data_IF_878317884042
#
_entry.id   IF_878317884042
#
_cell.length_a   1.000
_cell.length_b   1.000
_cell.length_c   1.000
_cell.angle_alpha   90.00
_cell.angle_beta   90.00
_cell.angle_gamma   90.00
#
_symmetry.space_group_name_H-M   'P 1'
#
loop_
_entity.id
_entity.type
_entity.pdbx_description
1 polymer ?
#
# COMPACT_ATOMS: atom_id res chain seq x y z
N UNK A 1 -18.09 11.22 -17.85
CA UNK A 1 -16.19 11.77 -17.60
C UNK A 1 -15.79 12.55 -18.19
N UNK A 2 -16.43 13.71 -18.96
CA UNK A 2 -15.53 14.60 -19.32
C UNK A 2 -16.02 15.50 -18.23
N UNK A 3 -15.97 15.56 -16.72
CA UNK A 3 -16.14 16.77 -15.49
C UNK A 3 -14.82 16.50 -14.72
N UNK A 4 -14.01 15.09 -15.03
CA UNK A 4 -12.84 15.02 -14.09
C UNK A 4 -11.81 15.86 -14.62
N UNK A 5 -11.42 16.72 -13.67
CA UNK A 5 -10.65 18.17 -14.40
C UNK A 5 -9.04 16.93 -13.92
N UNK A 6 -8.67 16.61 -14.82
CA UNK A 6 -7.04 16.04 -14.40
C UNK A 6 -5.87 17.12 -14.70
N UNK A 7 -5.84 17.44 -13.37
CA UNK A 7 -3.98 18.49 -13.50
C UNK A 7 -3.14 17.21 -14.08
N UNK A 8 -2.03 17.60 -14.96
CA UNK A 8 -1.05 16.84 -15.84
C UNK A 8 -0.19 16.87 -14.58
N UNK A 9 0.46 15.52 -14.40
CA UNK A 9 2.15 15.78 -13.57
C UNK A 9 2.66 16.92 -13.46
N UNK A 10 2.76 18.16 -12.39
CA UNK A 10 3.92 18.42 -12.40
C UNK A 10 5.40 17.28 -11.50
N UNK A 11 6.22 17.68 -12.49
CA UNK A 11 7.59 16.87 -12.04
C UNK A 11 7.76 16.56 -10.86
N UNK A 12 6.47 16.91 -9.64
CA UNK A 12 7.28 16.38 -7.88
C UNK A 12 8.31 15.41 -8.21
N UNK A 13 9.09 15.45 -7.88
CA UNK A 13 10.18 14.95 -7.45
C UNK A 13 9.84 14.27 -6.07
N UNK A 14 9.53 14.69 -5.17
CA UNK A 14 9.62 13.70 -3.74
C UNK A 14 7.83 13.10 -3.87
N UNK A 15 8.49 11.74 -3.92
CA UNK A 15 7.17 10.65 -3.23
C UNK A 15 7.15 11.01 -1.69
N UNK A 16 6.33 11.24 -0.93
CA UNK A 16 6.13 10.70 0.45
C UNK A 16 4.93 9.20 0.61
N UNK A 17 5.68 8.65 -0.54
CA UNK A 17 4.71 7.45 -0.35
C UNK A 17 5.05 6.33 0.54
N UNK A 18 4.93 5.87 1.49
CA UNK A 18 4.80 4.42 2.37
C UNK A 18 6.14 4.04 1.21
N UNK A 19 6.92 2.88 1.91
CA UNK A 19 7.82 1.61 1.21
C UNK A 19 6.41 0.42 0.48
N UNK A 20 6.91 0.14 -0.95
CA UNK A 20 5.84 -1.09 -1.19
C UNK A 20 6.55 -2.70 -0.43
N UNK A 21 7.70 -2.40 0.67
CA UNK A 21 7.81 -3.27 1.61
C UNK A 21 6.86 -3.64 2.59
N UNK A 22 5.69 -2.45 2.70
CA UNK A 22 4.85 -2.33 3.89
C UNK A 22 3.79 -3.64 4.00
N UNK A 23 3.27 -4.10 2.84
CA UNK A 23 2.38 -5.19 2.38
C UNK A 23 3.06 -6.22 3.08
N UNK A 24 4.35 -6.43 3.18
CA UNK A 24 4.91 -8.25 3.91
C UNK A 24 4.14 -8.19 5.19
N UNK A 25 3.97 -6.85 6.25
CA UNK A 25 3.11 -6.87 7.56
C UNK A 25 2.25 -7.76 7.21
N UNK A 26 1.07 -7.53 6.31
CA UNK A 26 0.23 -8.35 6.41
C UNK A 26 -0.01 -9.77 5.79
N UNK A 27 0.61 -10.02 4.93
CA UNK A 27 0.94 -10.96 3.83
C UNK A 27 1.48 -12.35 4.88
N UNK A 28 2.83 -12.08 5.48
CA UNK A 28 2.98 -13.31 6.41
C UNK A 28 2.94 -13.61 7.29
N UNK A 29 1.75 -12.85 7.91
CA UNK A 29 0.95 -12.99 8.95
C UNK A 29 -0.45 -13.81 8.39
N UNK A 30 -0.99 -13.45 7.06
CA UNK A 30 -1.87 -14.49 6.28
C UNK A 30 -1.16 -15.58 6.37
N UNK A 31 -0.37 -15.68 5.30
CA UNK A 31 0.41 -16.54 5.11
C UNK A 31 1.57 -17.09 5.69
N UNK A 32 0.25 -18.32 6.40
CA UNK A 32 1.80 -19.44 8.03
C UNK A 32 2.86 -19.69 7.12
N UNK A 33 3.12 -20.00 6.52
CA UNK A 33 3.81 -21.19 5.72
C UNK A 33 5.01 -20.33 5.13
N UNK A 34 4.81 -18.63 4.71
CA UNK A 34 5.87 -18.08 4.10
C UNK A 34 7.54 -17.64 4.68
N UNK A 35 8.02 -17.56 4.11
CA UNK A 35 9.25 -16.20 4.31
C UNK A 35 9.46 -15.33 3.66
N UNK A 36 9.63 -14.10 3.65
CA UNK A 36 9.91 -13.35 2.82
C UNK A 36 11.42 -12.83 2.86
N UNK A 37 11.94 -12.91 2.12
CA UNK A 37 13.52 -12.78 1.32
C UNK A 37 13.52 -11.13 0.72
N UNK A 38 14.31 -10.56 1.23
CA UNK A 38 14.04 -8.83 0.55
C UNK A 38 15.63 -8.79 -0.21
N UNK A 39 15.94 -8.71 -0.94
CA UNK A 39 16.89 -7.94 -1.45
C UNK A 39 17.30 -6.77 -1.62
N UNK A 40 18.22 -5.70 -0.83
CA UNK A 40 18.04 -4.77 -0.93
C UNK A 40 19.38 -3.75 -0.09
N UNK A 41 19.08 -2.86 0.64
CA UNK A 41 20.10 -2.37 1.69
C UNK A 41 19.61 -1.74 3.09
N UNK A 42 20.55 -1.42 3.68
CA UNK A 42 20.40 -1.57 5.64
C UNK A 42 19.23 -0.47 5.38
N UNK A 43 18.79 0.56 4.37
CA UNK A 43 17.85 1.41 4.57
C UNK A 43 16.44 0.29 4.75
N UNK A 44 16.25 -0.77 3.70
CA UNK A 44 15.49 -1.40 3.64
C UNK A 44 15.05 -2.44 4.39
N UNK A 45 15.73 -2.71 5.55
CA UNK A 45 16.49 -3.61 6.65
C UNK A 45 15.59 -2.66 8.02
N UNK A 46 16.04 -1.52 8.02
CA UNK A 46 16.13 -0.56 8.80
C UNK A 46 14.03 -0.32 8.82
N UNK A 47 13.40 -0.29 7.82
CA UNK A 47 12.18 -0.04 7.40
C UNK A 47 11.18 -1.36 8.06
N UNK A 48 11.88 -2.58 7.30
CA UNK A 48 11.44 -3.39 8.09
C UNK A 48 11.10 -4.20 9.23
N UNK A 49 12.56 -3.43 10.25
CA UNK A 49 12.24 -3.44 11.46
C UNK A 49 11.50 -2.79 12.25
N UNK A 50 11.19 -1.53 11.85
CA UNK A 50 10.43 -0.40 12.36
C UNK A 50 8.53 -0.61 11.90
N UNK A 51 8.61 -0.70 10.59
CA UNK A 51 7.75 -1.19 10.27
C UNK A 51 6.49 -2.52 11.11
N UNK A 52 6.99 -3.52 10.82
CA UNK A 52 6.72 -4.58 11.26
C UNK A 52 7.15 -5.15 12.77
N UNK A 53 7.92 -4.09 13.57
CA UNK A 53 8.15 -3.94 14.84
C UNK A 53 6.92 -4.02 15.56
N UNK A 54 6.08 -2.96 15.42
CA UNK A 54 4.65 -2.52 15.74
C UNK A 54 3.65 -4.38 16.15
N UNK A 55 3.95 -5.09 15.34
CA UNK A 55 3.51 -6.57 15.20
C UNK A 55 4.57 -6.99 16.09
N UNK A 56 4.31 -7.04 17.28
CA UNK A 56 5.38 -7.59 18.44
C UNK A 56 4.81 -8.85 18.95
N UNK A 57 3.70 -9.63 18.96
CA UNK A 57 3.62 -10.85 19.08
C UNK A 57 3.58 -11.67 17.71
N UNK A 58 4.24 -11.26 16.68
CA UNK A 58 4.34 -12.30 15.31
C UNK A 58 5.80 -12.50 15.42
N UNK A 59 5.80 -14.33 15.06
CA UNK A 59 6.88 -14.47 14.47
C UNK A 59 7.43 -14.27 13.31
N UNK A 60 8.77 -13.39 13.37
CA UNK A 60 9.02 -12.54 11.79
C UNK A 60 9.20 -14.08 10.89
N UNK A 61 8.90 -13.80 9.63
CA UNK A 61 9.28 -14.89 8.98
C UNK A 61 9.79 -13.72 7.61
N UNK A 62 10.99 -12.62 8.01
CA UNK A 62 11.25 -11.97 6.86
C UNK A 62 12.84 -11.78 7.39
N UNK A 63 13.79 -11.80 6.21
CA UNK A 63 15.17 -11.20 6.12
C UNK A 63 15.41 -10.57 5.10
N UNK A 64 16.36 -9.51 4.88
CA UNK A 64 17.28 -9.01 4.30
C UNK A 64 18.42 -9.50 3.92
N UNK A 65 18.48 -9.74 2.74
CA UNK A 65 20.06 -9.91 2.14
C UNK A 65 20.16 -8.42 1.76
N UNK A 66 21.26 -7.79 2.91
CA UNK A 66 22.05 -6.63 2.34
C UNK A 66 23.33 -6.76 1.76
N UNK A 67 23.12 -5.63 0.48
CA UNK A 67 23.67 -5.43 -0.49
C UNK A 67 25.35 -5.02 -0.28
N UNK A 68 26.14 -5.40 -0.22
CA UNK A 68 27.53 -4.94 0.71
C UNK A 68 28.11 -4.73 -1.44
N UNK A 69 29.50 -4.20 -0.92
CA UNK A 69 29.98 -3.32 -2.26
C UNK A 69 30.70 -4.62 -3.58
N UNK A 70 30.66 -5.58 -3.10
CA UNK A 70 30.78 -7.06 -3.76
C UNK A 70 29.90 -6.80 -4.41
N UNK A 71 28.24 -6.81 -4.10
CA UNK A 71 27.75 -7.19 -4.71
C UNK A 71 26.87 -5.79 -5.33
N UNK A 72 27.18 -4.91 -5.05
CA UNK A 72 27.25 -3.34 -5.83
C UNK A 72 28.24 -3.63 -7.43
N UNK A 73 29.31 -4.32 -7.11
CA UNK A 73 30.18 -4.15 -8.58
C UNK A 73 30.18 -5.50 -9.11
N UNK A 74 29.28 -6.42 -9.12
CA UNK A 74 28.91 -7.08 -10.14
C UNK A 74 29.05 -8.37 -9.54
N UNK A 75 29.10 -8.96 -8.18
CA UNK A 75 29.00 -10.01 -7.89
C UNK A 75 28.01 -11.11 -8.50
N UNK A 76 27.65 -12.22 -8.67
CA UNK A 76 26.27 -12.95 -9.70
C UNK A 76 25.41 -13.01 -7.96
N UNK A 77 24.31 -12.67 -7.90
CA UNK A 77 22.97 -12.24 -7.12
C UNK A 77 22.96 -13.79 -6.44
N UNK A 78 22.98 -14.68 -7.60
CA UNK A 78 22.86 -15.81 -7.12
C UNK A 78 23.90 -16.31 -6.06
N UNK A 79 24.95 -16.01 -6.04
CA UNK A 79 25.98 -16.87 -5.27
C UNK A 79 26.21 -16.03 -3.91
N UNK A 80 25.51 -14.61 -3.85
CA UNK A 80 25.20 -13.70 -3.07
C UNK A 80 24.27 -15.07 -1.66
N UNK A 81 23.33 -15.39 -2.49
CA UNK A 81 21.83 -15.20 -2.17
C UNK A 81 21.62 -17.01 -1.61
N UNK A 82 22.29 -17.91 -2.25
CA UNK A 82 23.07 -19.00 -1.72
C UNK A 82 22.81 -19.72 -0.34
N UNK A 83 24.05 -18.91 0.41
CA UNK A 83 24.23 -19.36 1.84
C UNK A 83 22.72 -18.67 2.57
N UNK A 84 22.69 -17.35 2.37
CA UNK A 84 21.41 -17.05 2.94
C UNK A 84 20.00 -17.43 2.86
N UNK A 85 19.85 -17.99 1.23
CA UNK A 85 18.40 -19.25 1.46
C UNK A 85 18.57 -20.64 2.09
N UNK A 86 20.35 -21.01 2.31
CA UNK A 86 20.67 -22.51 3.07
C UNK A 86 19.95 -21.62 4.31
N UNK A 87 20.46 -20.93 4.80
CA UNK A 87 20.23 -20.95 6.40
C UNK A 87 19.02 -20.44 6.85
N UNK A 88 17.93 -19.85 5.95
CA UNK A 88 16.38 -19.30 6.15
C UNK A 88 15.79 -20.95 5.91
N UNK A 89 15.97 -22.20 4.79
CA UNK A 89 15.37 -23.07 4.85
C UNK A 89 15.76 -23.86 5.73
N UNK A 90 17.32 -24.40 6.30
CA UNK A 90 17.97 -25.22 8.05
C UNK A 90 16.57 -24.49 9.08
N UNK A 91 17.08 -23.54 9.54
CA UNK A 91 16.13 -22.88 10.28
C UNK A 91 14.77 -22.29 10.47
N UNK A 92 13.79 -21.97 9.51
CA UNK A 92 12.54 -21.45 9.46
C UNK A 92 11.83 -22.89 8.68
N UNK A 93 12.41 -23.38 7.53
CA UNK A 93 11.70 -24.44 6.87
C UNK A 93 10.50 -24.22 6.10
N UNK A 94 10.73 -23.06 5.27
CA UNK A 94 9.47 -22.39 5.03
C UNK A 94 8.60 -23.58 3.84
N UNK A 95 7.35 -23.63 3.30
CA UNK A 95 7.14 -24.24 2.53
C UNK A 95 7.15 -22.95 1.04
N UNK A 96 7.60 -21.72 1.46
CA UNK A 96 7.27 -20.69 0.16
C UNK A 96 8.44 -19.42 0.57
N UNK A 97 9.31 -19.35 -0.39
CA UNK A 97 10.29 -18.35 -0.07
C UNK A 97 9.70 -17.13 -1.20
N UNK A 98 9.68 -15.58 -0.58
CA UNK A 98 8.78 -14.73 -1.68
C UNK A 98 10.46 -13.95 -1.56
N UNK A 99 10.90 -13.70 -2.83
CA UNK A 99 12.39 -13.29 -2.80
C UNK A 99 12.24 -12.10 -3.92
N UNK A 100 11.94 -11.22 -3.15
CA UNK A 100 11.77 -9.63 -3.08
C UNK A 100 12.68 -8.99 -3.74
N UNK A 101 12.76 -8.36 -4.72
CA UNK A 101 13.62 -7.66 -5.36
C UNK A 101 13.22 -5.98 -5.02
N UNK A 102 14.83 -5.36 -4.64
CA UNK A 102 13.72 -3.57 -3.90
C UNK A 102 14.54 -2.81 -5.24
N UNK A 103 14.83 -1.17 -4.73
CA UNK A 103 15.21 0.05 -5.16
C UNK A 103 16.27 -0.67 -6.14
N UNK A 104 17.15 -0.71 -5.14
CA UNK A 104 18.52 -0.76 -5.71
C UNK A 104 19.29 -2.00 -6.32
N UNK A 105 18.80 -3.47 -6.56
CA UNK A 105 18.71 -4.52 -7.27
C UNK A 105 17.96 -3.93 -8.67
N UNK A 106 16.89 -3.57 -8.62
CA UNK A 106 16.17 -2.93 -9.47
C UNK A 106 16.98 -1.48 -10.68
N UNK A 107 17.70 -0.54 -10.14
CA UNK A 107 18.45 0.54 -10.56
C UNK A 107 18.97 -0.24 -11.20
N UNK A 108 20.40 -1.25 -10.35
CA UNK A 108 21.37 -1.90 -11.05
C UNK A 108 21.21 -2.80 -11.83
N UNK A 109 20.34 -3.10 -12.22
CA UNK A 109 19.75 -4.03 -13.54
C UNK A 109 20.30 -5.30 -12.64
N UNK A 110 20.42 -5.64 -11.40
CA UNK A 110 20.29 -7.14 -10.80
C UNK A 110 19.28 -8.34 -11.28
N UNK A 111 20.03 -9.62 -11.49
CA UNK A 111 19.02 -9.89 -11.86
C UNK A 111 18.16 -11.29 -10.75
N UNK A 112 17.71 -10.68 -9.73
CA UNK A 112 17.14 -11.23 -8.77
C UNK A 112 15.97 -12.07 -9.01
N UNK A 113 15.29 -12.00 -9.91
CA UNK A 113 14.17 -12.73 -10.16
C UNK A 113 14.58 -14.01 -11.03
N UNK A 114 15.81 -14.15 -11.82
CA UNK A 114 16.34 -14.79 -12.52
C UNK A 114 16.52 -16.05 -11.61
N UNK A 115 17.34 -15.37 -10.22
CA UNK A 115 17.61 -16.22 -9.15
C UNK A 115 16.56 -17.16 -8.76
N UNK A 116 15.11 -17.20 -9.00
CA UNK A 116 14.17 -18.34 -8.09
C UNK A 116 14.69 -19.10 -8.61
N UNK A 117 14.33 -19.90 -10.08
CA UNK A 117 14.17 -21.08 -10.65
C UNK A 117 15.43 -21.62 -9.89
N UNK A 118 17.11 -21.30 -9.89
CA UNK A 118 17.74 -22.01 -9.83
C UNK A 118 17.84 -22.48 -7.74
N UNK A 119 17.38 -21.41 -7.07
CA UNK A 119 16.73 -21.56 -5.32
C UNK A 119 16.00 -22.64 -5.52
N UNK A 120 14.95 -22.69 -5.74
CA UNK A 120 13.97 -23.75 -5.85
C UNK A 120 14.27 -25.33 -6.33
N UNK A 121 15.30 -25.40 -7.36
CA UNK A 121 15.74 -26.87 -7.87
C UNK A 121 16.90 -26.95 -6.69
N UNK A 122 17.44 -26.21 -6.18
CA UNK A 122 18.67 -26.35 -4.90
C UNK A 122 17.92 -26.81 -3.83
N UNK A 123 17.36 -25.88 -3.18
CA UNK A 123 16.78 -26.30 -2.33
C UNK A 123 15.04 -27.16 -1.99
N UNK A 124 14.95 -27.56 -2.92
CA UNK A 124 13.49 -27.81 -2.82
C UNK A 124 12.43 -27.37 -2.77
N UNK A 125 12.50 -25.87 -1.83
CA UNK A 125 11.16 -25.18 -1.56
C UNK A 125 10.91 -24.33 -2.61
N UNK A 126 9.67 -23.65 -2.56
CA UNK A 126 8.63 -22.70 -3.27
C UNK A 126 9.23 -21.93 -3.76
N UNK A 127 9.80 -20.87 -4.38
CA UNK A 127 10.20 -19.53 -4.32
C UNK A 127 9.66 -19.06 -5.98
N UNK A 128 8.81 -17.77 -5.15
CA UNK A 128 7.76 -17.09 -6.01
C UNK A 128 8.70 -15.33 -5.87
N UNK A 129 9.38 -15.37 -7.40
CA UNK A 129 10.32 -13.90 -7.69
C UNK A 129 9.30 -12.58 -7.21
N UNK A 130 8.83 -11.61 -6.78
CA UNK A 130 8.45 -10.00 -6.67
C UNK A 130 9.22 -9.31 -6.76
N UNK A 131 8.76 -8.18 -7.30
CA UNK A 131 9.38 -6.94 -7.09
C UNK A 131 8.57 -5.91 -6.17
N UNK A 132 9.00 -5.43 -4.87
CA UNK A 132 8.54 -4.82 -4.26
C UNK A 132 9.78 -3.23 -4.07
N UNK A 133 9.44 -2.92 -4.99
CA UNK A 133 10.37 -1.83 -5.47
C UNK A 133 9.67 -0.14 -5.06
N UNK A 134 10.32 0.87 -4.71
CA UNK A 134 9.91 2.01 -4.47
C UNK A 134 9.14 3.07 -5.43
N UNK A 135 9.26 2.35 -7.24
CA UNK A 135 8.97 3.08 -8.10
C UNK A 135 7.42 2.87 -8.20
N UNK A 136 6.33 2.38 -7.66
CA UNK A 136 5.40 1.91 -7.93
C UNK A 136 4.66 3.20 -7.49
N UNK A 137 3.59 3.53 -7.94
CA UNK A 137 3.06 4.89 -7.10
C UNK A 137 2.12 4.58 -5.99
N UNK A 138 1.85 3.39 -5.21
CA UNK A 138 1.37 3.46 -4.04
C UNK A 138 2.11 1.92 -3.47
N UNK A 139 2.57 1.78 -1.90
CA UNK A 139 2.66 0.92 -1.72
C UNK A 139 2.23 0.02 -1.36
N UNK A 140 0.50 0.05 -1.33
CA UNK A 140 -0.28 -1.21 -1.46
C UNK A 140 -0.02 -2.28 -2.73
N UNK A 141 0.79 -1.75 -3.93
CA UNK A 141 0.90 -2.31 -4.81
C UNK A 141 1.89 -3.46 -4.42
N UNK A 142 3.20 -3.72 -3.97
CA UNK A 142 3.32 -4.74 -3.23
C UNK A 142 2.70 -5.77 -3.31
N UNK A 143 1.22 -5.45 -2.74
CA UNK A 143 0.10 -6.70 -2.57
C UNK A 143 0.03 -7.37 -3.84
N UNK A 144 -0.04 -6.24 -4.86
CA UNK A 144 -0.46 -6.54 -6.02
C UNK A 144 0.55 -7.47 -6.81
N UNK A 145 1.89 -6.89 -6.64
CA UNK A 145 2.87 -8.03 -7.21
C UNK A 145 3.26 -9.20 -6.51
N UNK A 146 3.00 -9.62 -5.53
CA UNK A 146 2.99 -10.95 -4.63
C UNK A 146 1.59 -11.51 -5.47
N UNK A 147 0.52 -10.83 -5.29
CA UNK A 147 -0.80 -11.60 -5.89
C UNK A 147 -0.36 -12.07 -7.61
N UNK A 148 0.41 -10.94 -8.32
CA UNK A 148 0.81 -11.76 -9.43
C UNK A 148 1.85 -12.75 -9.77
N UNK A 149 2.75 -12.59 -8.74
CA UNK A 149 3.70 -13.78 -9.08
C UNK A 149 2.97 -14.98 -8.61
N UNK A 150 1.73 -15.41 -7.34
CA UNK A 150 1.33 -16.43 -7.09
C UNK A 150 0.63 -17.18 -8.11
N UNK A 151 -0.49 -15.77 -8.86
CA UNK A 151 -1.21 -16.03 -10.16
C UNK A 151 -0.96 -16.91 -10.86
N UNK A 152 0.98 -16.40 -11.03
CA UNK A 152 1.85 -16.92 -12.48
C UNK A 152 1.93 -18.68 -12.17
N UNK A 153 2.40 -18.94 -10.71
CA UNK A 153 2.22 -20.73 -10.66
C UNK A 153 0.76 -21.26 -10.12
N UNK A 154 -0.27 -20.63 -10.18
CA UNK A 154 -1.81 -21.38 -9.88
C UNK A 154 -2.04 -22.31 -10.79
N UNK A 155 -2.25 -23.56 -10.80
CA UNK A 155 -2.92 -24.49 -11.22
C UNK A 155 -4.19 -24.02 -12.45
N UNK A 156 -3.75 -24.33 -13.74
CA UNK A 156 -5.26 -23.98 -14.59
C UNK A 156 -6.21 -24.78 -14.32
N UNK A 157 -7.04 -24.56 -14.96
CA UNK A 157 -8.64 -24.79 -14.74
C UNK A 157 -9.80 -24.75 -15.65
N UNK A 158 -10.31 -25.63 -16.35
CA UNK A 158 -11.58 -25.69 -16.90
C UNK A 158 -13.03 -25.34 -16.41
N UNK A 159 -13.26 -25.48 -15.34
CA UNK A 159 -14.31 -25.61 -14.08
C UNK A 159 -14.31 -24.00 -13.87
N UNK A 160 -15.80 -24.14 -13.39
CA UNK A 160 -16.14 -22.47 -13.04
C UNK A 160 -16.09 -22.38 -11.77
N UNK A 161 -15.32 -21.90 -11.16
CA UNK A 161 -14.70 -21.42 -9.71
C UNK A 161 -15.39 -19.97 -9.64
N UNK A 162 -15.12 -19.26 -8.25
CA UNK A 162 -14.84 -18.80 -8.26
C UNK A 162 -13.50 -17.98 -7.18
N UNK A 163 -12.49 -17.23 -7.57
CA UNK A 163 -11.46 -16.83 -6.41
C UNK A 163 -11.69 -15.45 -6.22
N UNK A 164 -11.69 -15.06 -4.49
CA UNK A 164 -11.71 -13.62 -4.71
C UNK A 164 -10.16 -13.26 -4.31
N UNK A 165 -9.67 -11.92 -5.21
CA UNK A 165 -8.64 -11.71 -4.82
C UNK A 165 -8.22 -10.40 -3.65
N UNK A 166 -6.64 -10.71 -3.03
CA UNK A 166 -6.83 -9.24 -2.12
C UNK A 166 -6.66 -9.80 -0.42
N UNK A 167 -5.89 -9.49 0.47
CA UNK A 167 -5.32 -10.10 1.48
C UNK A 167 -6.94 -9.35 2.59
N UNK A 168 -7.62 -10.73 3.17
CA UNK A 168 -8.96 -10.42 3.73
C UNK A 168 -8.62 -11.46 5.15
N UNK A 169 -8.85 -10.57 6.41
CA UNK A 169 -9.25 -11.30 7.82
C UNK A 169 -9.75 -12.72 8.06
N UNK A 170 -9.59 -13.27 8.66
CA UNK A 170 -10.36 -14.83 8.68
C UNK A 170 -12.07 -14.46 8.97
N UNK A 171 -12.01 -13.45 9.55
CA UNK A 171 -13.68 -12.31 9.31
C UNK A 171 -13.80 -12.09 8.38
N UNK A 172 -13.76 -11.49 8.04
CA UNK A 172 -14.16 -11.05 6.65
C UNK A 172 -14.46 -11.88 5.43
N UNK A 173 -13.42 -13.04 5.20
CA UNK A 173 -13.14 -14.18 4.95
C UNK A 173 -14.86 -15.03 4.69
N UNK A 174 -14.72 -14.94 6.19
CA UNK A 174 -16.11 -15.88 6.83
C UNK A 174 -17.23 -15.56 6.30
N UNK A 175 -17.04 -14.02 6.38
CA UNK A 175 -18.48 -13.18 5.90
C UNK A 175 -18.85 -13.63 4.02
N UNK A 176 -17.54 -13.85 3.60
CA UNK A 176 -17.61 -13.70 1.86
C UNK A 176 -18.17 -15.16 1.47
N UNK A 177 -17.69 -16.18 2.50
CA UNK A 177 -18.16 -17.83 2.12
C UNK A 177 -19.90 -17.70 2.53
N UNK A 178 -20.33 -16.97 3.70
CA UNK A 178 -21.54 -17.20 3.96
C UNK A 178 -22.44 -16.82 3.06
N UNK A 179 -22.25 -15.20 2.83
CA UNK A 179 -23.00 -14.28 1.49
C UNK A 179 -22.60 -15.18 0.15
N UNK A 180 -22.17 -16.53 -0.12
CA UNK A 180 -21.67 -16.87 -1.54
C UNK A 180 -22.69 -18.25 -1.61
N UNK A 181 -22.72 -18.92 0.06
CA UNK A 181 -23.51 -19.97 0.51
C UNK A 181 -24.80 -19.46 0.56
N UNK A 182 -25.18 -18.15 1.11
CA UNK A 182 -26.73 -17.58 0.19
C UNK A 182 -27.10 -17.50 -0.72
N UNK A 183 -26.24 -17.23 -1.32
CA UNK A 183 -26.53 -16.92 -2.75
C UNK A 183 -26.54 -18.39 -3.99
N UNK A 184 -26.05 -19.62 -3.27
CA UNK A 184 -25.94 -21.00 -3.51
C UNK A 184 -24.87 -20.80 -4.80
N UNK A 185 -23.42 -19.70 -4.56
CA UNK A 185 -22.73 -19.94 -5.28
C UNK A 185 -21.47 -20.79 -5.23
N UNK A 186 -20.62 -20.90 -6.24
CA UNK A 186 -19.34 -21.69 -5.65
C UNK A 186 -18.69 -21.90 -4.37
N UNK A 187 -18.00 -22.27 -3.62
CA UNK A 187 -17.51 -22.13 -2.56
C UNK A 187 -16.11 -21.43 -2.69
N UNK A 188 -15.90 -19.96 -2.04
CA UNK A 188 -14.79 -19.09 -3.22
C UNK A 188 -13.84 -19.74 -2.83
N UNK A 189 -13.16 -19.41 -3.38
CA UNK A 189 -11.18 -19.87 -2.70
C UNK A 189 -10.42 -18.28 -3.03
N UNK A 190 -9.64 -18.24 -1.73
CA UNK A 190 -9.09 -16.46 -1.31
C UNK A 190 -7.47 -17.10 -2.00
N UNK A 191 -7.28 -15.60 -2.57
CA UNK A 191 -5.98 -15.63 -2.51
C UNK A 191 -5.51 -14.35 -2.19
N UNK A 192 -4.29 -13.81 -1.49
CA UNK A 192 -3.97 -15.31 -0.71
C UNK A 192 -4.63 -15.80 0.40
N UNK A 193 -4.31 -16.69 0.63
CA UNK A 193 -5.06 -17.75 1.87
C UNK A 193 -3.64 -17.90 2.83
N UNK A 194 -4.03 -19.45 3.96
CA UNK A 194 -3.04 -19.21 4.96
C UNK A 194 -1.73 -19.88 4.58
N UNK A 195 -2.19 -20.81 3.87
CA UNK A 195 -0.59 -21.40 2.86
C UNK A 195 -0.44 -20.20 1.66
N UNK A 196 0.96 -20.45 1.41
CA UNK A 196 1.34 -19.67 0.14
C UNK A 196 1.66 -21.08 -1.11
N UNK A 197 1.24 -22.16 -0.60
CA UNK A 197 1.33 -23.09 -1.76
C UNK A 197 -0.16 -23.67 -1.90
N UNK A 198 -1.19 -23.29 -1.14
CA UNK A 198 -2.27 -23.19 -1.56
C UNK A 198 -2.94 -22.59 -2.58
N UNK A 199 -2.63 -22.55 -3.59
CA UNK A 199 -2.79 -21.58 -4.90
C UNK A 199 -4.50 -22.15 -5.29
N UNK A 200 -5.42 -21.40 -5.43
CA UNK A 200 -6.87 -21.71 -6.16
C UNK A 200 -6.24 -21.74 -7.75
N UNK A 201 -7.43 -22.82 -8.51
CA UNK A 201 -6.86 -23.28 -9.45
C UNK A 201 -7.98 -21.76 -10.27
N UNK A 202 -6.79 -21.41 -11.62
CA UNK A 202 -7.35 -19.96 -12.43
C UNK A 202 -7.69 -20.58 -14.02
N UNK A 203 -8.34 -19.81 -14.65
CA UNK A 203 -8.66 -20.74 -16.03
C UNK A 203 -9.55 -19.24 -16.56
N UNK A 204 -9.57 -20.06 -17.65
CA UNK A 204 -10.74 -19.42 -18.17
C UNK A 204 -12.31 -19.02 -17.68
N UNK A 205 -13.19 -19.80 -17.50
CA UNK A 205 -14.13 -19.75 -16.84
C UNK A 205 -14.26 -19.63 -15.08
N UNK A 206 -12.86 -19.17 -15.03
CA UNK A 206 -13.04 -18.80 -12.94
C UNK A 206 -13.38 -17.50 -13.29
N UNK A 207 -13.82 -17.03 -12.07
CA UNK A 207 -14.53 -15.28 -12.02
C UNK A 207 -13.44 -15.23 -10.71
N UNK A 208 -13.05 -14.17 -10.86
CA UNK A 208 -11.78 -13.16 -10.13
C UNK A 208 -12.60 -12.19 -9.87
N UNK A 209 -12.72 -11.90 -8.49
CA UNK A 209 -13.41 -10.62 -7.95
C UNK A 209 -12.52 -10.19 -6.94
N UNK A 210 -11.97 -9.25 -7.38
CA UNK A 210 -10.92 -8.01 -6.84
C UNK A 210 -11.65 -7.51 -5.51
N UNK A 211 -10.96 -7.27 -3.59
CA UNK A 211 -11.32 -6.67 -3.03
C UNK A 211 -11.03 -5.01 -3.35
N UNK A 212 -9.77 -5.15 -3.35
CA UNK A 212 -9.15 -3.84 -3.09
C UNK A 212 -9.22 -3.10 -4.46
N UNK A 213 -8.70 -2.00 -4.53
CA UNK A 213 -8.38 -1.22 -5.88
C UNK A 213 -7.53 -0.85 -6.17
N UNK A 214 -6.13 -1.10 -5.41
CA UNK A 214 -4.92 -1.31 -6.03
C UNK A 214 -4.39 -2.52 -6.60
N UNK A 215 -5.45 -4.03 -6.99
CA UNK A 215 -5.07 -4.86 -7.21
C UNK A 215 -5.37 -5.06 -8.82
N UNK A 216 -4.71 -3.90 -9.72
CA UNK A 216 -5.07 -3.70 -11.07
C UNK A 216 -4.39 -4.65 -11.87
N UNK A 217 -2.98 -4.99 -11.33
CA UNK A 217 -1.75 -5.62 -11.74
C UNK A 217 -1.83 -6.83 -11.98
N UNK A 218 -2.72 -7.77 -11.18
CA UNK A 218 -2.77 -9.07 -11.26
C UNK A 218 -3.92 -9.27 -11.25
N UNK A 219 -5.37 -8.33 -11.39
CA UNK A 219 -6.28 -8.37 -12.00
C UNK A 219 -5.92 -8.88 -13.67
N UNK A 220 -4.83 -7.29 -13.58
CA UNK A 220 -4.71 -7.26 -15.75
C UNK A 220 -4.43 -8.43 -16.04
N UNK A 221 -3.17 -9.29 -15.53
CA UNK A 221 -2.62 -10.59 -15.53
C UNK A 221 -3.27 -11.59 -15.56
N UNK A 222 -4.36 -12.08 -14.49
CA UNK A 222 -5.07 -13.14 -15.00
C UNK A 222 -5.77 -13.18 -15.73
N UNK A 223 -6.34 -11.96 -16.06
CA UNK A 223 -7.27 -11.93 -17.60
C UNK A 223 -6.34 -11.93 -18.67
N UNK A 224 -5.50 -11.78 -18.82
CA UNK A 224 -4.60 -11.74 -20.05
C UNK A 224 -3.87 -13.34 -20.46
N UNK A 225 -3.40 -13.67 -19.20
CA UNK A 225 -2.58 -14.74 -19.29
C UNK A 225 -3.53 -16.10 -18.62
N UNK A 226 -4.46 -15.92 -17.75
CA UNK A 226 -5.01 -17.27 -17.46
C UNK A 226 -6.91 -16.67 -18.29
N UNK A 227 -7.04 -16.05 -19.06
CA UNK A 227 -8.31 -15.66 -19.44
C UNK A 227 -9.34 -15.84 -18.64
N UNK A 228 -9.33 -15.17 -17.61
CA UNK A 228 -10.36 -15.38 -16.76
C UNK A 228 -11.05 -13.83 -16.94
N UNK A 229 -12.81 -14.17 -16.32
CA UNK A 229 -13.54 -13.29 -15.78
C UNK A 229 -13.42 -12.54 -14.60
N UNK A 230 -12.94 -11.02 -14.76
CA UNK A 230 -12.85 -9.94 -13.83
C UNK A 230 -14.18 -9.71 -13.66
N UNK A 231 -14.61 -10.02 -12.45
CA UNK A 231 -15.67 -9.09 -11.66
C UNK A 231 -15.72 -8.13 -11.12
N UNK A 232 -16.86 -6.91 -12.20
CA UNK A 232 -16.60 -5.83 -12.55
C UNK A 232 -17.35 -4.95 -11.55
N UNK A 233 -17.35 -4.10 -10.40
CA UNK A 233 -18.60 -3.98 -9.62
C UNK A 233 -17.22 -2.70 -8.78
N UNK A 234 -18.68 -1.77 -7.98
CA UNK A 234 -17.33 -1.08 -6.81
C UNK A 234 -17.16 -1.90 -5.61
N UNK A 235 -15.53 -1.50 -5.17
CA UNK A 235 -15.42 -2.51 -4.20
C UNK A 235 -16.00 -2.39 -2.83
N UNK A 236 -16.05 -3.67 -2.12
CA UNK A 236 -16.77 -3.59 -0.64
C UNK A 236 -16.47 -3.22 0.18
N UNK A 237 -16.48 -2.12 0.10
CA UNK A 237 -16.45 -0.66 1.91
C UNK A 237 -17.53 -0.20 1.62
N UNK A 238 -17.84 -0.27 2.66
CA UNK A 238 -19.53 0.00 3.27
C UNK A 238 -20.61 -0.29 2.70
N UNK A 239 -22.04 -0.38 3.75
CA UNK A 239 -23.31 -1.12 3.35
C UNK A 239 -23.23 -0.99 1.62
N UNK A 240 -23.09 0.05 1.16
CA UNK A 240 -23.61 0.16 -0.42
C UNK A 240 -22.64 -0.27 -1.43
N UNK A 241 -21.39 -0.51 -0.86
CA UNK A 241 -20.32 -0.94 -1.64
C UNK A 241 -20.51 -2.65 -1.42
N UNK A 242 -20.94 -3.02 -0.31
CA UNK A 242 -21.06 -4.45 -0.09
C UNK A 242 -22.14 -4.84 -0.83
N UNK A 243 -23.36 -4.32 -0.74
CA UNK A 243 -24.24 -5.03 -1.75
C UNK A 243 -24.13 -4.81 -3.05
N UNK A 244 -23.62 -3.90 -3.82
CA UNK A 244 -23.35 -3.54 -5.31
C UNK A 244 -22.03 -5.29 -5.61
N UNK A 245 -21.00 -5.12 -4.71
CA UNK A 245 -20.41 -6.00 -4.71
C UNK A 245 -21.00 -8.07 -4.94
N UNK A 246 -22.20 -8.28 -4.05
CA UNK A 246 -22.83 -9.26 -3.97
C UNK A 246 -23.31 -9.33 -4.95
N UNK A 247 -24.22 -8.49 -5.18
CA UNK A 247 -25.74 -8.83 -6.37
C UNK A 247 -24.67 -9.06 -7.94
N UNK A 248 -23.61 -8.54 -8.18
CA UNK A 248 -23.02 -8.03 -9.53
C UNK A 248 -21.85 -9.75 -8.95
N UNK A 249 -21.69 -10.41 -7.71
CA UNK A 249 -21.08 -11.60 -8.07
C UNK A 249 -22.42 -12.25 -8.58
N UNK A 250 -23.43 -12.32 -7.31
CA UNK A 250 -24.67 -13.18 -8.20
C UNK A 250 -24.72 -13.35 -9.96
N UNK A 251 -24.81 -12.01 -10.40
CA UNK A 251 -25.12 -11.90 -11.79
C UNK A 251 -24.06 -12.05 -12.69
N UNK A 252 -22.78 -12.39 -12.28
CA UNK A 252 -21.34 -13.20 -12.37
C UNK A 252 -21.79 -14.56 -12.80
N UNK A 253 -22.64 -15.15 -11.90
CA UNK A 253 -22.82 -16.58 -11.93
C UNK A 253 -24.35 -16.96 -12.60
N UNK A 254 -24.55 -15.61 -13.02
CA UNK A 254 -26.45 -15.93 -13.86
C UNK A 254 -27.36 -15.79 -12.59
N UNK A 255 -27.30 -15.37 -11.70
CA UNK A 255 -28.34 -15.38 -10.50
C UNK A 255 -28.41 -13.98 -10.32
N UNK A 256 -30.05 -14.03 -9.78
CA UNK A 256 -30.71 -12.30 -9.41
C UNK A 256 -30.35 -12.89 -8.09
N UNK A 257 -30.48 -11.59 -7.30
CA UNK A 257 -30.36 -11.37 -5.88
C UNK A 257 -30.90 -10.29 -5.30
N UNK A 258 -31.42 -9.40 -4.48
CA UNK A 258 -31.60 -8.53 -3.40
C UNK A 258 -30.96 -8.12 -2.38
N UNK A 259 -29.98 -7.60 -1.96
CA UNK A 259 -29.05 -7.00 -0.75
C UNK A 259 -29.97 -5.84 -0.18
N UNK A 260 -31.21 -5.57 -0.45
CA UNK A 260 -31.40 -4.19 0.52
C UNK A 260 -31.42 -4.20 1.48
N UNK A 261 -32.39 -5.47 2.13
CA UNK A 261 -32.58 -5.58 3.40
C UNK A 261 -31.42 -5.63 4.09
N UNK A 262 -30.56 -6.42 3.41
CA UNK A 262 -28.66 -6.80 4.25
C UNK A 262 -28.10 -5.29 4.22
N UNK A 263 -28.24 -4.54 2.97
CA UNK A 263 -27.72 -3.22 3.61
C UNK A 263 -28.31 -2.58 4.80
N UNK A 264 -29.65 -2.11 4.48
CA UNK A 264 -30.61 -1.59 5.52
C UNK A 264 -30.01 -1.96 7.13
N UNK A 265 -30.10 -3.30 7.19
CA UNK A 265 -29.53 -4.02 8.43
C UNK A 265 -28.25 -3.74 8.78
N UNK A 266 -27.06 -3.53 7.73
CA UNK A 266 -25.40 -2.72 8.20
C UNK A 266 -25.48 -0.77 8.18
N UNK A 267 -26.22 -0.49 7.74
CA UNK A 267 -26.27 1.15 7.78
C UNK A 267 -26.88 0.98 9.62
N UNK A 268 -27.64 -0.14 10.09
CA UNK A 268 -28.57 0.67 11.01
C UNK A 268 -27.92 -0.14 12.11
N UNK A 269 -26.82 -1.04 12.03
CA UNK A 269 -25.59 -1.56 13.08
C UNK A 269 -24.44 -0.23 13.30
N UNK A 270 -24.57 0.92 11.89
CA UNK A 270 -23.34 1.62 12.04
C UNK A 270 -24.05 3.08 12.55
N UNK A 271 -25.06 3.27 12.85
CA UNK A 271 -25.92 4.29 12.94
C UNK A 271 -25.43 5.52 13.87
N UNK A 272 -24.92 5.42 15.18
CA UNK A 272 -24.07 6.17 15.72
C UNK A 272 -22.35 6.49 15.37
N UNK A 273 -22.11 5.91 14.69
CA UNK A 273 -20.98 6.37 13.92
C UNK A 273 -21.08 6.89 12.97
N UNK A 274 -22.13 6.61 12.11
CA UNK A 274 -22.63 7.47 10.94
C UNK A 274 -23.33 8.60 11.13
N UNK A 275 -23.98 8.80 12.34
CA UNK A 275 -24.20 10.15 12.70
C UNK A 275 -23.11 11.31 13.20
N UNK A 276 -22.10 10.55 13.43
CA UNK A 276 -21.15 11.09 14.19
C UNK A 276 -20.24 12.01 12.41
N UNK A 277 -20.36 10.97 11.09
CA UNK A 277 -19.99 11.50 10.03
C UNK A 277 -21.02 12.37 9.37
N UNK A 278 -21.73 12.20 9.35
CA UNK A 278 -23.15 13.03 8.60
C UNK A 278 -22.99 14.52 8.92
N UNK A 279 -22.77 15.63 8.11
CA UNK A 279 -22.71 16.77 7.49
C UNK A 279 -21.32 17.00 7.45
N UNK A 280 -20.36 15.93 7.83
CA UNK A 280 -18.57 16.25 8.27
C UNK A 280 -18.19 16.47 7.04
N UNK A 281 -16.91 17.33 6.73
CA UNK A 281 -16.28 17.47 6.00
C UNK A 281 -14.86 16.62 5.56
N UNK A 282 -14.90 15.24 4.82
CA UNK A 282 -13.51 14.73 4.76
C UNK A 282 -12.54 14.72 3.55
N UNK A 283 -11.22 15.30 3.83
CA UNK A 283 -10.29 15.40 2.69
C UNK A 283 -9.63 13.94 2.39
N UNK A 284 -9.26 14.38 1.47
CA UNK A 284 -7.87 13.28 1.05
C UNK A 284 -6.94 13.41 0.29
N UNK A 285 -5.45 13.22 1.02
CA UNK A 285 -4.68 12.96 0.35
C UNK A 285 -3.37 12.17 0.63
N UNK A 286 -3.69 10.88 0.34
CA UNK A 286 -3.14 9.46 0.37
C UNK A 286 -2.40 8.63 -0.63
N UNK A 287 -1.71 7.77 0.08
CA UNK A 287 -0.86 6.98 -0.71
C UNK A 287 -1.30 5.34 -0.71
N UNK A 288 -2.72 5.33 0.00
CA UNK A 288 -3.11 4.03 -0.15
C UNK A 288 -3.96 3.18 -1.29
N UNK A 289 -4.27 4.10 -2.20
CA UNK A 289 -5.45 3.81 -3.16
C UNK A 289 -6.66 2.84 -2.76
N UNK A 290 -6.98 3.41 -1.37
CA UNK A 290 -8.16 3.52 -0.97
C UNK A 290 -9.29 4.71 -1.13
N UNK A 291 -8.60 5.70 -1.00
CA UNK A 291 -8.97 6.45 -1.08
C UNK A 291 -10.41 6.97 -1.73
N UNK A 292 -10.65 6.13 -2.84
CA UNK A 292 -11.73 6.41 -4.23
C UNK A 292 -12.98 5.45 -3.33
N UNK A 293 -13.20 4.45 -3.30
CA UNK A 293 -14.04 3.74 -2.21
C UNK A 293 -14.95 4.24 -0.76
N UNK A 294 -13.71 4.90 -0.27
CA UNK A 294 -13.72 5.19 0.99
C UNK A 294 -14.43 6.73 0.88
N UNK A 295 -14.33 7.54 0.32
CA UNK A 295 -14.76 8.72 0.01
C UNK A 295 -16.34 8.56 -0.29
N UNK A 296 -16.62 7.35 -1.77
CA UNK A 296 -17.69 6.72 -2.20
C UNK A 296 -18.20 6.83 -0.75
N UNK A 297 -18.42 5.38 0.50
CA UNK A 297 -18.87 5.37 1.65
C UNK A 297 -18.77 6.12 2.43
N UNK A 298 -17.88 7.17 2.84
CA UNK A 298 -18.66 8.58 3.18
C UNK A 298 -19.30 9.13 3.25
N UNK A 299 -19.24 9.57 1.33
CA UNK A 299 -20.65 10.07 0.88
C UNK A 299 -22.41 9.80 0.93
N UNK A 300 -22.06 8.43 1.07
CA UNK A 300 -23.17 7.74 1.32
C UNK A 300 -23.88 7.24 2.63
N UNK A 301 -22.75 7.64 3.58
CA UNK A 301 -22.96 8.10 5.14
C UNK A 301 -22.83 9.52 5.38
N UNK A 302 -23.66 10.55 4.31
CA UNK A 302 -23.92 11.86 4.36
C UNK A 302 -22.74 13.01 4.37
N UNK A 303 -21.54 12.30 4.29
CA UNK A 303 -20.48 13.27 4.59
C UNK A 303 -20.45 14.24 3.43
N UNK A 304 -19.98 15.63 3.45
CA UNK A 304 -19.14 15.87 2.23
C UNK A 304 -17.58 15.79 1.90
N UNK A 305 -17.82 15.35 0.83
CA UNK A 305 -15.59 14.95 0.24
C UNK A 305 -15.86 15.67 -0.51
N UNK A 306 -15.01 16.92 -1.00
CA UNK A 306 -14.84 18.29 -1.30
C UNK A 306 -13.57 17.66 -2.37
N UNK A 307 -12.62 16.60 -1.77
CA UNK A 307 -11.40 16.85 -2.65
C UNK A 307 -10.77 15.42 -2.06
N UNK A 308 -10.31 14.75 -3.09
CA UNK A 308 -9.32 13.55 -2.71
C UNK A 308 -8.34 13.22 -4.13
N UNK A 309 -7.13 13.59 -3.34
CA UNK A 309 -5.98 13.12 -3.48
C UNK A 309 -5.63 11.66 -4.10
N UNK A 310 -5.14 10.90 -4.50
CA UNK A 310 -4.69 9.48 -5.15
C UNK A 310 -3.71 9.49 -5.91
N UNK A 311 -2.85 8.41 -5.17
CA UNK A 311 -1.61 7.98 -5.93
C UNK A 311 -1.62 7.86 -7.90
N UNK A 312 -2.59 6.96 -7.57
CA UNK A 312 -3.28 6.44 -9.32
C UNK A 312 -4.63 6.43 -9.23
N UNK A 313 -4.92 6.15 -10.54
CA UNK A 313 -6.11 6.00 -10.93
C UNK A 313 -6.42 5.29 -12.28
N UNK A 314 -6.52 4.15 -12.40
CA UNK A 314 -6.54 3.33 -13.02
C UNK A 314 -8.04 3.09 -13.96
N UNK A 315 -8.47 3.97 -14.53
CA UNK A 315 -9.80 4.22 -15.45
C UNK A 315 -10.52 3.24 -15.42
N UNK A 316 -10.19 2.25 -16.59
CA UNK A 316 -11.07 1.13 -16.29
C UNK A 316 -11.39 0.13 -15.25
N UNK A 317 -10.29 0.58 -14.28
CA UNK A 317 -10.44 -0.65 -12.78
C UNK A 317 -11.22 0.53 -11.95
N UNK A 318 -11.53 2.00 -12.06
CA UNK A 318 -11.87 2.93 -11.17
C UNK A 318 -13.46 3.40 -11.53
N UNK A 319 -13.57 3.10 -13.12
CA UNK A 319 -14.93 3.63 -13.58
C UNK A 319 -15.80 3.49 -13.01
N UNK A 320 -16.48 2.93 -12.11
CA UNK A 320 -17.41 2.58 -11.14
C UNK A 320 -17.85 3.05 -9.99
N UNK A 321 -16.43 3.56 -9.49
CA UNK A 321 -16.28 4.17 -8.31
C UNK A 321 -15.97 5.52 -8.67
N UNK A 322 -15.35 6.07 -9.72
CA UNK A 322 -15.44 7.52 -10.04
C UNK A 322 -16.56 7.78 -10.16
N UNK A 323 -17.70 7.42 -11.10
CA UNK A 323 -19.32 7.31 -11.66
C UNK A 323 -19.62 7.97 -10.56
N UNK A 324 -19.55 6.83 -9.05
CA UNK A 324 -19.92 7.51 -7.60
C UNK A 324 -19.96 8.93 -6.93
N UNK A 325 -18.09 9.04 -7.72
CA UNK A 325 -17.63 10.45 -6.94
C UNK A 325 -18.01 11.93 -7.87
N UNK A 326 -19.33 11.98 -8.71
CA UNK A 326 -19.66 12.86 -9.57
C UNK A 326 -19.51 14.68 -8.72
N UNK A 327 -18.80 15.78 -8.81
CA UNK A 327 -18.70 16.78 -8.38
C UNK A 327 -18.32 16.48 -7.23
N UNK A 328 -17.11 15.70 -6.98
CA UNK A 328 -15.75 15.53 -6.02
C UNK A 328 -14.77 16.18 -6.83
N UNK A 329 -13.56 16.68 -6.31
CA UNK A 329 -12.31 17.57 -6.64
C UNK A 329 -11.50 15.98 -7.04
N UNK A 330 -11.06 15.12 -7.71
CA UNK A 330 -10.24 14.26 -7.76
C UNK A 330 -8.90 14.60 -8.54
N UNK A 331 -8.16 14.38 -8.21
CA UNK A 331 -6.79 14.63 -8.18
C UNK A 331 -5.64 13.32 -8.37
N UNK A 332 -5.24 12.94 -9.82
CA UNK A 332 -4.14 11.69 -9.39
C UNK A 332 -2.78 12.57 -9.75
N UNK A 333 -2.02 11.99 -8.72
CA UNK A 333 -0.48 12.28 -8.27
C UNK A 333 -0.51 13.91 -7.88
N UNK A 334 -1.18 14.31 -6.87
CA UNK A 334 -1.47 15.46 -6.80
C UNK A 334 -0.34 16.19 -6.02
N UNK A 335 0.34 17.69 -7.02
CA UNK A 335 1.31 18.54 -5.88
C UNK A 335 1.08 18.56 -4.98
N UNK A 336 2.06 18.42 -3.43
CA UNK A 336 2.05 18.07 -2.36
C UNK A 336 1.43 19.53 -1.61
N UNK A 337 1.92 21.03 -2.51
CA UNK A 337 1.47 22.28 -1.90
C UNK A 337 0.19 22.73 -2.79
N UNK A 338 0.26 22.29 -4.03
CA UNK A 338 -1.24 22.13 -4.78
C UNK A 338 -2.64 22.06 -3.56
N UNK A 339 -2.16 20.51 -3.17
CA UNK A 339 -3.14 20.12 -1.86
C UNK A 339 -3.37 20.80 -0.97
N UNK A 340 -2.12 21.24 -0.07
CA UNK A 340 -2.12 22.22 0.73
C UNK A 340 -2.74 23.49 0.67
N UNK A 341 -2.82 24.45 -0.47
CA UNK A 341 -3.83 25.58 -0.79
C UNK A 341 -5.54 24.53 -1.12
N UNK A 342 -5.42 24.14 -1.51
CA UNK A 342 -7.13 23.57 -1.54
C UNK A 342 -7.56 23.22 -0.28
N UNK A 343 -6.79 22.56 0.48
CA UNK A 343 -7.32 22.29 2.09
C UNK A 343 -7.32 23.78 2.87
N UNK A 344 -6.38 24.43 2.39
CA UNK A 344 -7.08 26.04 3.20
C UNK A 344 -8.12 26.44 2.69
N UNK A 345 -8.55 26.02 1.60
CA UNK A 345 -9.83 26.72 0.76
C UNK A 345 -10.98 25.88 1.41
N UNK A 346 -10.86 24.58 1.60
CA UNK A 346 -12.34 23.34 1.89
C UNK A 346 -12.08 23.28 3.04
N UNK A 347 -11.09 23.81 4.04
CA UNK A 347 -11.01 23.58 5.41
C UNK A 347 -12.06 22.41 5.80
N UNK A 348 -11.58 21.19 5.27
CA UNK A 348 -12.11 19.99 6.06
C UNK A 348 -12.26 19.46 7.93
N UNK A 349 -12.85 19.02 7.87
CA UNK A 349 -12.74 18.61 9.80
C UNK A 349 -11.96 17.51 9.88
N UNK A 350 -11.93 16.95 8.67
CA UNK A 350 -10.77 15.60 8.74
C UNK A 350 -9.90 15.58 7.34
N UNK A 351 -8.62 15.16 7.08
CA UNK A 351 -7.69 15.24 6.87
C UNK A 351 -7.25 13.82 6.52
N UNK A 352 -7.63 12.68 5.73
CA UNK A 352 -7.56 11.23 5.40
C UNK A 352 -5.76 11.56 4.52
N UNK A 353 -4.37 11.62 5.55
CA UNK A 353 -3.69 11.71 4.10
C UNK A 353 -2.34 10.69 4.96
N UNK A 354 -1.21 10.19 4.33
CA UNK A 354 -0.25 9.48 4.20
C UNK A 354 0.82 9.79 5.62
N UNK A 355 1.59 9.06 6.31
CA UNK A 355 1.84 8.93 7.42
C UNK A 355 3.49 10.63 7.05
N UNK A 356 3.97 10.57 6.14
CA UNK A 356 5.04 11.65 5.92
C UNK A 356 4.84 13.09 5.85
N UNK A 357 3.02 13.18 5.83
CA UNK A 357 2.88 14.53 5.85
C UNK A 357 2.05 14.77 6.63
N UNK A 358 1.76 13.97 7.55
CA UNK A 358 0.22 13.88 8.67
C UNK A 358 0.63 14.92 10.05
N UNK A 359 1.90 14.96 10.11
CA UNK A 359 2.96 15.79 11.20
C UNK A 359 2.20 17.31 10.66
N UNK A 360 2.82 18.07 9.23
CA UNK A 360 2.60 18.74 8.62
C UNK A 360 1.72 19.27 8.41
N UNK A 361 0.60 18.86 8.25
CA UNK A 361 -1.19 19.02 8.03
C UNK A 361 -1.55 19.80 9.58
N UNK A 362 -1.18 18.85 10.50
CA UNK A 362 -1.53 19.09 11.80
C UNK A 362 -0.60 19.94 12.55
N UNK A 363 0.42 20.16 12.17
CA UNK A 363 0.60 21.67 12.26
C UNK A 363 0.62 22.71 11.88
N UNK A 364 -0.15 22.97 10.79
CA UNK A 364 -1.38 23.80 9.51
C UNK A 364 -2.43 23.95 10.38
N UNK A 365 -2.98 23.23 11.32
CA UNK A 365 -4.09 23.17 12.34
C UNK A 365 -5.52 22.11 11.50
N UNK A 366 -4.72 21.42 10.79
CA UNK A 366 -5.77 20.33 10.45
C UNK A 366 -5.75 18.90 11.25
N UNK A 367 -7.34 18.42 11.51
CA UNK A 367 -7.18 17.08 11.78
C UNK A 367 -6.94 15.68 11.21
N UNK A 368 -5.92 15.05 11.49
CA UNK A 368 -5.44 14.21 10.04
C UNK A 368 -6.16 12.57 10.92
N UNK A 369 -6.11 11.85 10.26
CA UNK A 369 -6.17 10.29 10.31
C UNK A 369 -5.29 9.60 9.20
N UNK A 370 -4.78 9.15 10.11
CA UNK A 370 -3.34 8.43 8.50
C UNK A 370 -3.96 6.95 8.00
N UNK A 371 -3.60 7.50 6.51
CA UNK A 371 -4.00 6.26 5.67
C UNK A 371 -3.82 5.01 5.73
N UNK A 372 -2.37 4.50 6.59
CA UNK A 372 -2.20 2.98 6.48
C UNK A 372 -2.64 2.69 7.82
N UNK A 373 -3.67 3.65 8.52
CA UNK A 373 -4.59 2.40 9.54
C UNK A 373 -5.47 1.99 8.60
N UNK A 374 -5.82 2.38 7.55
CA UNK A 374 -7.01 1.86 6.35
C UNK A 374 -6.39 0.00 6.18
N UNK A 375 -5.71 -0.11 5.57
CA UNK A 375 -4.48 -0.94 5.30
C UNK A 375 -4.62 -2.02 6.13
N UNK A 376 -4.73 -2.09 7.57
CA UNK A 376 -4.45 -3.09 8.96
C UNK A 376 -5.68 -3.21 9.35
N UNK A 377 -6.96 -2.72 8.95
CA UNK A 377 -8.30 -2.99 9.69
C UNK A 377 -9.10 -3.76 8.74
N UNK A 378 -9.83 -4.33 9.78
CA UNK A 378 -11.26 -5.40 8.77
C UNK A 378 -12.59 -4.32 8.74
N UNK A 379 -12.58 -4.01 7.56
CA UNK A 379 -13.31 -3.19 6.81
C UNK A 379 -13.74 -3.33 5.54
N UNK A 380 -13.82 -4.77 5.21
CA UNK A 380 -14.69 -5.17 4.27
C UNK A 380 -16.18 -5.58 4.47
N UNK A 381 -17.03 -5.70 3.38
CA UNK A 381 -18.12 -6.59 3.67
C UNK A 381 -19.11 -5.63 4.39
N UNK A 382 -20.47 -6.34 4.77
CA UNK A 382 -21.34 -5.50 5.40
C UNK A 382 -20.88 -5.80 6.88
N UNK A 383 -19.99 -6.33 7.62
CA UNK A 383 -19.54 -7.07 9.00
C UNK A 383 -18.20 -5.61 9.14
N UNK A 384 -17.81 -5.27 8.24
CA UNK A 384 -16.63 -4.54 8.86
C UNK A 384 -17.17 -3.36 8.44
N UNK A 385 -17.99 -2.79 8.02
CA UNK A 385 -18.50 -1.27 7.67
C UNK A 385 -18.89 -0.90 9.63
N UNK A 386 -19.31 -1.13 10.53
CA UNK A 386 -18.90 -0.52 11.67
C UNK A 386 -17.46 -0.35 12.09
N UNK A 387 -16.65 -1.06 11.85
CA UNK A 387 -15.66 -0.25 11.82
C UNK A 387 -15.00 0.21 10.91
N UNK A 388 -14.87 0.61 9.76
CA UNK A 388 -14.65 1.85 9.28
C UNK A 388 -15.39 2.71 9.54
N UNK A 389 -16.62 3.09 9.48
CA UNK A 389 -16.99 4.35 9.78
C UNK A 389 -16.45 4.39 11.59
N UNK A 390 -16.12 3.74 12.65
CA UNK A 390 -15.72 3.87 13.54
C UNK A 390 -14.45 4.47 14.04
N UNK A 391 -13.71 4.08 12.65
CA UNK A 391 -12.32 4.84 12.58
C UNK A 391 -12.16 5.96 12.47
N UNK A 392 -13.45 6.55 11.13
CA UNK A 392 -13.54 7.99 10.76
C UNK A 392 -14.68 8.47 12.40
N UNK A 393 -15.76 8.25 12.64
CA UNK A 393 -16.01 8.47 14.16
C UNK A 393 -15.43 9.52 15.70
N UNK A 394 -13.99 8.36 15.59
CA UNK A 394 -13.23 8.49 16.73
C UNK A 394 -11.96 9.84 16.05
N UNK A 395 -11.91 9.83 15.07
CA UNK A 395 -11.03 11.03 14.55
C UNK A 395 -11.86 12.16 14.50
N UNK A 396 -12.86 12.29 14.00
CA UNK A 396 -13.77 13.57 13.88
C UNK A 396 -14.39 13.82 15.47
N UNK A 397 -14.70 12.92 16.41
CA UNK A 397 -14.64 13.09 18.10
C UNK A 397 -13.36 13.37 18.71
N UNK A 398 -12.30 13.35 18.33
CA UNK A 398 -10.71 14.14 18.63
C UNK A 398 -10.81 15.60 18.01
N UNK A 399 -11.06 15.51 16.90
CA UNK A 399 -10.86 17.02 16.78
C UNK A 399 -12.07 17.69 17.13
N UNK A 400 -13.51 17.67 17.31
CA UNK A 400 -14.85 18.40 18.21
C UNK A 400 -13.56 18.25 19.64
N UNK A 401 -13.38 17.50 20.24
CA UNK A 401 -12.43 17.28 21.41
C UNK A 401 -11.66 18.82 21.88
N UNK A 402 -10.59 18.76 20.69
CA UNK A 402 -9.21 19.57 20.42
C UNK A 402 -9.83 21.00 20.06
N UNK A 403 -10.82 21.21 19.13
CA UNK A 403 -10.99 22.03 18.99
C UNK A 403 -12.02 22.78 20.32
N UNK A 404 -12.48 22.34 21.66
CA UNK A 404 -12.58 22.79 22.50
C UNK A 404 -11.69 23.32 23.44
N UNK A 405 -10.59 22.61 22.99
CA UNK A 405 -9.72 23.09 24.30
C UNK A 405 -8.69 23.77 23.46
N UNK A 406 -8.60 24.35 22.37
CA UNK A 406 -7.85 25.81 21.37
C UNK A 406 -8.76 26.69 21.63
N UNK A 407 -10.09 26.40 21.57
CA UNK A 407 -11.18 27.56 21.74
C UNK A 407 -11.03 28.36 23.80
N UNK A 408 -10.47 27.57 24.39
CA UNK A 408 -10.11 27.91 25.59
C UNK A 408 -8.61 28.66 25.76
N UNK A 409 -7.71 27.95 25.28
CA UNK A 409 -6.10 28.21 25.21
C UNK A 409 -5.83 29.53 23.94
N UNK A 410 -6.72 29.96 23.31
CA UNK A 410 -6.31 31.05 22.19
C UNK A 410 -6.22 32.18 22.85
N UNK A 411 -4.80 32.42 23.31
CA UNK A 411 -3.68 33.73 22.54
C UNK A 411 -3.58 33.05 21.33
N UNK A 412 -4.33 34.46 20.63
CA UNK A 412 -4.15 34.07 19.39
C UNK A 412 -2.60 33.40 18.54
N UNK A 413 -3.08 32.54 17.84
CA UNK A 413 -1.94 31.84 17.35
C UNK A 413 -1.81 32.52 15.87
N UNK A 414 -1.13 33.24 15.72
CA UNK A 414 -0.92 33.93 13.91
C UNK A 414 -1.12 32.95 13.25
N UNK A 415 -1.91 33.56 12.02
CA UNK A 415 -1.87 32.60 11.27
C UNK A 415 -1.05 31.87 10.43
N UNK A 416 -0.74 30.93 10.28
CA UNK A 416 0.51 29.87 9.73
C UNK A 416 0.70 31.04 8.56
N UNK A 417 1.55 32.04 8.09
CA UNK A 417 2.02 32.79 7.35
C UNK A 417 2.38 31.79 6.12
N UNK A 418 1.66 31.16 4.98
CA UNK A 418 2.09 29.90 3.89
C UNK A 418 2.94 30.92 3.27
N UNK A 419 2.79 32.36 3.34
CA UNK A 419 4.18 32.99 2.91
C UNK A 419 5.68 32.17 2.78
N UNK A 420 5.69 31.99 4.17
CA UNK A 420 7.23 31.39 4.38
C UNK A 420 7.74 30.33 3.60
N UNK A 421 6.14 28.91 2.82
CA UNK A 421 6.66 28.25 1.85
C UNK A 421 6.85 28.84 0.42
N UNK A 422 6.96 30.35 0.38
CA UNK A 422 6.72 30.65 -1.01
C UNK A 422 8.15 30.72 -1.31
N UNK A 423 9.01 30.31 -1.99
CA UNK A 423 10.23 31.09 -1.94
C UNK A 423 10.24 32.02 -3.47
N UNK A 424 10.13 33.62 -2.95
CA UNK A 424 10.70 34.73 -3.73
C UNK A 424 9.56 34.88 -5.34
N UNK A 425 7.77 34.09 -4.79
CA UNK A 425 7.43 34.67 -5.33
C UNK A 425 6.76 34.06 -6.79
N UNK A 426 7.96 33.53 -7.15
CA UNK A 426 7.98 32.66 -8.55
C UNK A 426 7.19 31.00 -8.37
N UNK A 427 5.97 30.24 -8.82
CA UNK A 427 5.63 29.33 -8.77
C UNK A 427 6.97 28.31 -8.81
N UNK A 428 6.99 27.36 -7.97
CA UNK A 428 8.27 26.33 -8.28
C UNK A 428 7.95 25.51 -9.07
N UNK A 429 7.46 25.33 -10.38
CA UNK A 429 7.50 24.80 -11.38
C UNK A 429 8.00 25.29 -12.34
N UNK A 430 8.95 26.60 -12.31
CA UNK A 430 9.31 27.26 -13.87
C UNK A 430 11.31 27.43 -13.34
N UNK A 431 11.17 26.82 -12.33
CA UNK A 431 13.13 26.72 -12.19
C UNK A 431 13.51 25.94 -12.83
N UNK A 432 14.46 25.99 -14.18
CA UNK A 432 15.31 24.45 -14.65
C UNK A 432 16.21 24.24 -13.95
N UNK A 433 16.42 23.23 -14.25
CA UNK A 433 17.45 22.48 -12.94
C UNK A 433 18.62 23.76 -12.85
N UNK A 434 18.68 24.27 -11.49
CA UNK A 434 20.06 24.99 -11.35
C UNK A 434 21.48 24.03 -12.12
N UNK A 435 21.72 24.91 -13.17
CA UNK A 435 23.48 24.82 -13.38
C UNK A 435 24.13 24.28 -12.79
N UNK A 436 24.79 23.58 -12.21
CA UNK A 436 25.63 23.28 -11.24
C UNK A 436 26.47 24.71 -10.82
N UNK A 437 26.26 25.41 -9.80
CA UNK A 437 27.60 26.47 -9.74
C UNK A 437 28.92 25.77 -9.59
N UNK A 438 29.63 26.05 -10.37
CA UNK A 438 30.82 25.58 -10.03
C UNK A 438 31.49 25.78 -8.47
N UNK A 439 31.96 24.71 -8.41
CA UNK A 439 32.39 24.67 -6.99
C UNK A 439 33.56 26.05 -7.04
N UNK A 440 33.76 26.82 -5.98
CA UNK A 440 34.95 27.55 -6.11
C UNK A 440 35.85 26.93 -6.11
N UNK A 441 36.71 27.47 -6.84
CA UNK A 441 38.41 26.49 -7.13
C UNK A 441 39.49 26.73 -5.96
N UNK A 442 39.82 25.75 -5.22
CA UNK A 442 40.11 25.94 -3.95
C UNK A 442 41.62 26.81 -4.45
N UNK A 443 41.63 28.24 -3.76
CA UNK A 443 42.99 28.66 -3.67
C UNK A 443 44.68 28.51 -3.33
N UNK A 444 44.83 27.25 -2.90
CA UNK A 444 45.83 26.84 -2.56
C UNK A 444 46.38 25.68 -3.05
N UNK A 445 47.76 25.17 -3.75
CA UNK A 445 47.82 23.80 -4.24
C UNK A 445 48.44 22.73 -3.09
N UNK A 446 47.66 21.75 -3.47
CA UNK A 446 47.75 20.44 -2.06
C UNK A 446 49.36 20.41 -2.16
N UNK A 447 49.76 19.89 -1.08
CA UNK A 447 51.44 19.54 -1.03
C UNK A 447 51.47 18.02 -1.52
N UNK A 448 52.72 18.39 -2.05
CA UNK A 448 53.21 16.96 -3.37
C UNK A 448 53.34 15.57 -2.18
N UNK A 449 52.80 14.19 -2.92
CA UNK A 449 52.62 13.20 -1.69
C UNK A 449 54.11 12.61 -2.16
N UNK A 450 55.16 12.98 -2.48
CA UNK A 450 56.83 12.17 -2.31
C UNK A 450 57.41 12.60 -1.12
N UNK A 451 56.74 12.37 0.15
CA UNK A 451 57.42 12.26 1.71
C UNK A 451 57.82 10.96 2.20
N UNK A 452 58.15 9.88 2.20
CA UNK A 452 57.77 8.93 2.58
C UNK A 452 59.08 8.86 3.91
N UNK A 453 58.58 8.81 5.31
CA UNK A 453 59.38 8.65 6.21
C UNK A 453 57.88 7.01 6.84
N UNK A 454 58.61 5.84 6.95
CA UNK A 454 58.76 4.86 7.63
C UNK A 454 58.64 4.85 8.76
N UNK A 455 57.38 4.84 9.97
CA UNK A 455 57.30 4.75 11.18
C UNK A 455 56.61 2.96 11.29
N UNK A 456 57.14 2.22 12.12
CA UNK A 456 56.58 0.75 12.82
C UNK A 456 55.20 1.50 13.50
N UNK A 457 54.24 0.22 13.30
CA UNK A 457 52.98 -0.05 14.20
C UNK A 457 53.41 -0.77 14.65
N UNK A 458 53.72 -1.15 15.93
CA UNK A 458 53.37 -2.36 17.19
C UNK A 458 51.97 -2.88 16.83
N UNK A 459 51.87 -4.05 17.52
CA UNK A 459 50.81 -4.89 17.05
C UNK A 459 49.91 -4.33 18.74
N UNK A 460 48.27 -4.69 18.40
CA UNK A 460 47.71 -4.49 19.74
C UNK A 460 47.09 -5.92 20.49
N UNK A 461 46.71 -5.64 21.76
CA UNK A 461 46.84 -7.24 21.94
C UNK A 461 44.97 -7.75 21.80
N UNK A 462 44.95 -8.96 21.63
CA UNK A 462 43.77 -9.39 21.42
C UNK A 462 42.82 -9.52 22.93
N UNK A 463 41.62 -9.48 22.47
CA UNK A 463 40.48 -9.49 23.39
C UNK A 463 40.05 -10.71 23.68
N UNK A 464 40.22 -11.66 24.30
CA UNK A 464 39.48 -12.87 24.58
C UNK A 464 38.13 -12.64 25.10
N UNK A 465 37.02 -12.78 24.64
CA UNK A 465 35.65 -12.95 24.82
C UNK A 465 35.30 -14.30 25.63
N UNK A 466 35.12 -14.74 27.00
CA UNK A 466 34.64 -15.68 27.50
C UNK A 466 32.77 -15.28 27.49
N UNK A 467 32.49 -16.72 27.58
CA UNK A 467 31.07 -17.13 27.56
C UNK A 467 29.85 -16.11 27.57
#
# INVERSE_FOLDING_TARGET
LEAFVFEPLADAIERDDFCSLAPIGWLHHKMQDSFFLVVGTHSCQGFLQTALGVMIFAKPRFATAVLDEDDLSGRDALEGLLPIVEAIVAEHKPGAIFLASTCTPEILKMNITGCAPPLEEKFGVRVYPCRLDGFDPSYTQGEDHVLEAMIARAPETSEKNLVILGCLSALEEAEVRLECETMDLPVPRFLPNESALDLPPIGPNTVLAAVHPYLFGSVAYAARERGCAIHKTIFPYGPDGSRAFYEGLAAAFGKTVSYEAREREAWGACEREVEAIRGRSVAFISDAMLELPIARTLRAAGATVPLVGTPNIYKKFHALELARLEGVDVIERPDRFAMYARLSEHKPDLVVANLNIANALEGMGFSVKWSTELSFQPIHGFNGAPSLFGLFAASLRRHDALAKIRGKTQTEAAPIDLDFFRFDGAPLSLRAPHALREAPQPSSPLPDPTGATSAALAPSPSHEVRH
#
